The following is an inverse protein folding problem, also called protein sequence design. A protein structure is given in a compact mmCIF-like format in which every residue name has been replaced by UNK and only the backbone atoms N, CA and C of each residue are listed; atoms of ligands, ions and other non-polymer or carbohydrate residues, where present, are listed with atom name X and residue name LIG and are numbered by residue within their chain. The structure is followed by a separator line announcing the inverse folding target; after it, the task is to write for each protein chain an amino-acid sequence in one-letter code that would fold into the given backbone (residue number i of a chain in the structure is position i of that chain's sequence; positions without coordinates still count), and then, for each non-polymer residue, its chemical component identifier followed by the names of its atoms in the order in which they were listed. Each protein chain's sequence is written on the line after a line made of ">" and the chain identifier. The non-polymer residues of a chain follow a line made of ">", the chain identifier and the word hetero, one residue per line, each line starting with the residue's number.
data_IF_993704478363
#
_entry.id   IF_993704478363
#
_cell.length_a   1.000
_cell.length_b   1.000
_cell.length_c   1.000
_cell.angle_alpha   90.00
_cell.angle_beta   90.00
_cell.angle_gamma   90.00
#
_symmetry.space_group_name_H-M   'P 1'
#
loop_
_entity.id
_entity.type
_entity.pdbx_description
1 polymer ?
#
# COMPACT_ATOMS: atom_id res chain seq x y z
N UNK A 1 -41.03 8.89 5.83
CA UNK A 1 -40.52 7.53 4.88
C UNK A 1 -40.57 6.19 5.44
N UNK A 2 -40.65 5.20 4.81
CA UNK A 2 -40.27 3.92 5.93
C UNK A 2 -38.59 3.75 6.00
N UNK A 3 -38.31 3.50 7.18
CA UNK A 3 -36.72 3.73 7.64
C UNK A 3 -36.76 1.66 7.10
N UNK A 4 -35.67 1.35 5.45
CA UNK A 4 -35.45 0.01 5.62
C UNK A 4 -34.72 -0.66 6.75
N UNK A 5 -34.98 -1.62 6.52
CA UNK A 5 -34.21 -2.42 7.56
C UNK A 5 -32.66 -2.28 7.11
N UNK A 6 -31.76 -2.41 8.09
CA UNK A 6 -30.36 -1.91 8.40
C UNK A 6 -29.65 -3.12 7.52
N UNK A 7 -30.38 -4.21 7.56
CA UNK A 7 -29.87 -5.34 6.14
C UNK A 7 -29.91 -5.06 4.79
N UNK A 8 -31.05 -3.70 4.52
CA UNK A 8 -31.69 -3.63 3.22
C UNK A 8 -31.68 -2.23 2.75
N UNK A 9 -30.33 -1.64 3.20
CA UNK A 9 -30.09 -0.57 2.95
C UNK A 9 -29.00 -0.89 1.72
N UNK A 10 -29.13 0.19 0.49
CA UNK A 10 -27.85 -0.45 -0.76
C UNK A 10 -26.70 0.24 -0.64
N UNK A 11 -25.79 -0.81 -0.63
CA UNK A 11 -24.57 -0.59 -0.58
C UNK A 11 -23.54 -1.75 -0.42
N UNK A 12 -22.32 -1.07 0.10
CA UNK A 12 -21.01 -2.66 0.42
C UNK A 12 -20.94 -2.87 1.47
N UNK A 13 -20.78 -4.05 2.02
CA UNK A 13 -21.35 -4.61 3.06
C UNK A 13 -19.58 -5.13 3.71
N UNK A 14 -19.34 -4.87 4.72
CA UNK A 14 -18.40 -5.52 5.41
C UNK A 14 -18.56 -6.04 7.03
N UNK A 15 -17.78 -7.77 7.09
CA UNK A 15 -18.66 -8.14 8.77
C UNK A 15 -17.37 -8.74 8.92
N UNK A 16 -17.34 -8.49 10.74
CA UNK A 16 -16.50 -8.96 11.19
C UNK A 16 -17.21 -9.95 12.08
N UNK A 17 -17.08 -10.80 12.36
CA UNK A 17 -17.58 -12.18 13.46
C UNK A 17 -16.68 -12.23 14.39
N UNK A 18 -17.34 -12.63 15.63
CA UNK A 18 -17.22 -13.49 16.79
C UNK A 18 -15.91 -12.16 17.47
N UNK A 19 -16.07 -11.20 17.42
CA UNK A 19 -14.93 -9.80 18.11
C UNK A 19 -15.27 -10.42 19.57
N UNK A 20 -14.07 -10.31 20.44
CA UNK A 20 -13.79 -10.75 22.04
C UNK A 20 -14.54 -9.37 22.63
N UNK A 21 -15.61 -8.66 22.23
CA UNK A 21 -15.59 -7.11 22.94
C UNK A 21 -17.35 -7.29 23.41
N UNK A 22 -17.46 -6.29 23.90
CA UNK A 22 -19.02 -6.50 24.34
C UNK A 22 -19.81 -5.26 23.40
N UNK A 23 -20.85 -5.59 22.86
CA UNK A 23 -21.72 -4.69 21.41
C UNK A 23 -21.79 -3.29 22.46
N UNK A 24 -22.22 -3.36 23.45
CA UNK A 24 -22.52 -1.76 23.77
C UNK A 24 -20.90 -0.93 23.25
N UNK A 25 -19.78 -1.44 23.54
CA UNK A 25 -18.50 -0.56 24.07
C UNK A 25 -17.72 -0.50 22.47
N UNK A 26 -18.73 -1.27 21.64
CA UNK A 26 -18.89 -0.93 19.65
C UNK A 26 -19.56 -0.65 19.57
N UNK A 27 -20.21 -0.18 20.02
CA UNK A 27 -21.48 0.86 19.53
C UNK A 27 -21.29 2.37 20.17
N UNK A 28 -20.61 2.68 20.96
CA UNK A 28 -20.03 3.69 21.30
C UNK A 28 -18.62 4.20 20.19
N UNK A 29 -17.95 3.69 19.94
CA UNK A 29 -17.53 3.84 18.86
C UNK A 29 -17.77 3.98 17.55
N UNK A 30 -18.86 3.18 17.22
CA UNK A 30 -19.52 3.22 15.45
C UNK A 30 -20.49 4.37 15.66
N UNK A 31 -21.02 4.91 16.85
CA UNK A 31 -21.81 6.06 16.68
C UNK A 31 -20.74 6.95 15.81
N UNK A 32 -19.88 7.21 16.21
CA UNK A 32 -18.64 8.58 16.03
C UNK A 32 -18.65 8.56 14.88
N UNK A 33 -18.77 7.88 14.01
CA UNK A 33 -18.57 7.45 12.57
C UNK A 33 -19.67 7.24 11.61
N UNK A 34 -20.73 7.01 12.47
CA UNK A 34 -21.85 7.16 11.39
C UNK A 34 -22.29 8.12 10.46
N UNK A 35 -22.78 8.09 9.48
CA UNK A 35 -22.85 9.10 8.49
C UNK A 35 -21.87 10.15 7.92
N UNK A 36 -20.73 9.80 8.52
CA UNK A 36 -18.95 10.41 8.38
C UNK A 36 -18.38 9.98 6.50
N UNK A 37 -17.94 10.81 6.10
CA UNK A 37 -17.41 10.31 5.25
C UNK A 37 -15.68 9.28 5.58
N UNK A 38 -15.44 8.24 4.82
CA UNK A 38 -14.66 7.51 4.58
C UNK A 38 -13.15 8.41 5.37
N UNK A 39 -12.59 9.31 4.41
CA UNK A 39 -11.32 10.49 5.58
C UNK A 39 -11.44 10.60 6.86
N UNK A 40 -12.26 11.40 7.01
CA UNK A 40 -13.09 11.55 8.27
C UNK A 40 -13.16 10.43 9.38
N UNK A 41 -13.79 9.09 9.18
CA UNK A 41 -14.52 8.50 10.17
C UNK A 41 -12.64 7.67 9.92
N UNK A 42 -11.75 7.12 9.47
CA UNK A 42 -10.53 6.61 9.56
C UNK A 42 -9.50 8.10 10.14
N UNK A 43 -9.49 9.17 10.35
CA UNK A 43 -9.23 10.28 11.16
C UNK A 43 -10.08 9.95 12.42
N UNK A 44 -10.91 9.87 12.87
CA UNK A 44 -11.41 9.72 13.92
C UNK A 44 -11.53 8.18 14.44
N UNK A 45 -11.25 7.20 14.00
CA UNK A 45 -10.71 5.90 14.40
C UNK A 45 -9.13 6.10 14.90
N UNK A 46 -8.72 6.69 14.17
CA UNK A 46 -7.10 7.16 14.77
C UNK A 46 -6.95 7.48 15.77
N UNK A 47 -7.56 8.35 15.74
CA UNK A 47 -7.35 8.88 17.36
C UNK A 47 -8.22 8.97 18.58
N UNK A 48 -8.86 7.98 18.48
CA UNK A 48 -9.85 7.02 19.16
C UNK A 48 -9.02 6.83 20.25
N UNK A 49 -9.33 6.93 21.58
CA UNK A 49 -9.00 6.18 23.07
C UNK A 49 -9.40 4.82 23.33
N UNK A 50 -10.17 4.44 22.47
CA UNK A 50 -10.92 3.25 22.90
C UNK A 50 -10.35 2.09 21.78
N UNK A 51 -9.52 1.41 22.55
CA UNK A 51 -8.86 -0.18 21.51
C UNK A 51 -10.24 -1.02 20.77
N UNK A 52 -11.50 -0.42 20.48
CA UNK A 52 -12.25 -1.22 19.92
C UNK A 52 -12.31 -0.22 18.51
N UNK A 53 -11.73 0.75 18.38
CA UNK A 53 -11.24 1.65 16.83
C UNK A 53 -10.36 0.60 15.92
N UNK A 54 -9.12 -0.11 16.87
CA UNK A 54 -8.51 -0.84 15.75
C UNK A 54 -9.28 -2.07 14.61
N UNK A 55 -10.00 -2.53 15.92
CA UNK A 55 -11.26 -3.69 15.19
C UNK A 55 -11.87 -3.03 14.05
N UNK A 56 -12.15 -1.47 14.57
CA UNK A 56 -13.51 -0.92 13.50
C UNK A 56 -12.75 -0.88 12.14
N UNK A 57 -11.88 0.11 12.53
CA UNK A 57 -11.01 0.43 11.23
C UNK A 57 -10.35 -0.80 10.41
N UNK A 58 -10.10 -1.73 10.75
CA UNK A 58 -10.01 -2.72 9.83
C UNK A 58 -10.79 -3.49 9.14
N UNK A 59 -12.44 -3.04 10.04
CA UNK A 59 -13.53 -3.49 9.08
C UNK A 59 -13.57 -2.23 8.18
N UNK A 60 -13.34 -0.95 8.74
CA UNK A 60 -13.56 0.35 7.62
C UNK A 60 -13.09 0.17 6.40
N UNK A 61 -11.72 -0.48 6.53
CA UNK A 61 -10.71 -0.51 5.94
C UNK A 61 -11.07 -1.85 4.24
N UNK A 62 -11.55 -2.89 5.21
CA UNK A 62 -11.98 -3.88 4.36
C UNK A 62 -13.05 -3.84 3.64
N UNK A 63 -14.12 -2.63 4.19
CA UNK A 63 -15.45 -2.27 3.38
C UNK A 63 -15.14 -1.26 2.14
N UNK A 64 -13.94 -0.47 2.31
CA UNK A 64 -13.56 0.15 1.04
C UNK A 64 -12.78 -0.44 0.34
N UNK A 65 -11.90 -1.52 1.06
CA UNK A 65 -11.60 -2.55 -0.58
C UNK A 65 -12.59 -3.30 -1.23
N UNK A 66 -13.40 -3.61 -0.78
CA UNK A 66 -14.37 -4.24 -1.46
C UNK A 66 -15.31 -3.56 -1.89
N UNK A 67 -15.17 -2.17 -1.97
CA UNK A 67 -16.11 -1.41 -2.56
C UNK A 67 -15.48 -0.76 -3.95
N UNK A 68 -14.11 -0.49 -3.54
CA UNK A 68 -13.05 -0.40 -4.87
C UNK A 68 -13.03 -2.06 -5.83
N UNK A 69 -12.45 -3.08 -5.17
CA UNK A 69 -12.11 -3.96 -5.61
C UNK A 69 -13.43 -4.72 -6.63
N UNK A 70 -14.83 -4.72 -5.90
CA UNK A 70 -15.73 -5.48 -6.53
C UNK A 70 -16.89 -4.44 -7.00
N UNK A 71 -17.27 -2.78 -6.62
CA UNK A 71 -17.85 -2.41 -6.96
C UNK A 71 -17.29 -1.18 -7.96
N UNK A 72 -16.04 -1.02 -7.86
CA UNK A 72 -15.63 0.27 -9.13
C UNK A 72 -15.35 1.40 -8.18
N UNK A 73 -15.56 1.48 -6.88
CA UNK A 73 -15.73 2.98 -6.30
C UNK A 73 -15.08 3.33 -5.68
N UNK A 74 -14.43 4.90 -6.00
CA UNK A 74 -13.24 5.04 -5.15
C UNK A 74 -13.53 5.83 -3.83
N UNK A 75 -12.57 5.57 -3.21
CA UNK A 75 -12.89 5.98 -1.43
C UNK A 75 -13.06 7.18 -1.08
N UNK A 76 -13.06 7.76 -1.54
CA UNK A 76 -13.52 9.43 -1.87
C UNK A 76 -15.04 9.83 -1.94
N UNK A 77 -15.51 8.87 -3.06
CA UNK A 77 -17.13 8.99 -2.79
C UNK A 77 -17.89 8.11 -2.10
N UNK A 78 -17.23 7.53 -0.95
CA UNK A 78 -17.54 6.81 -0.27
C UNK A 78 -17.81 7.25 1.46
N UNK A 79 -19.51 6.52 1.43
CA UNK A 79 -19.33 7.16 3.58
C UNK A 79 -20.19 6.12 4.04
N UNK A 80 -20.31 6.10 5.41
CA UNK A 80 -20.46 5.48 5.94
C UNK A 80 -22.19 5.36 6.21
N UNK A 81 -23.06 4.38 5.39
CA UNK A 81 -24.56 4.31 5.06
C UNK A 81 -25.08 3.62 6.87
N UNK A 82 -24.61 2.82 7.17
CA UNK A 82 -24.51 2.40 8.33
C UNK A 82 -24.20 1.39 9.01
N UNK A 83 -23.63 1.45 10.42
CA UNK A 83 -23.09 0.62 11.32
C UNK A 83 -23.96 0.27 12.43
N UNK A 84 -23.64 -0.79 13.16
CA UNK A 84 -24.34 -1.61 13.92
C UNK A 84 -22.85 -2.67 14.43
N UNK A 85 -23.86 -2.99 15.66
CA UNK A 85 -22.91 -4.03 16.51
C UNK A 85 -24.08 -4.85 17.08
N UNK A 86 -23.66 -6.21 16.68
CA UNK A 86 -24.96 -7.13 17.08
C UNK A 86 -24.46 -7.95 18.41
N UNK A 87 -24.62 -8.49 19.31
CA UNK A 87 -24.80 -9.90 19.86
C UNK A 87 -24.22 -10.82 19.78
N UNK A 88 -22.71 -11.43 19.98
CA UNK A 88 -22.33 -12.74 19.18
C UNK A 88 -22.80 -13.33 20.61
N UNK A 89 -22.09 -14.70 20.31
CA UNK A 89 -22.47 -16.08 21.54
C UNK A 89 -21.94 -15.19 22.83
N UNK A 90 -22.42 -15.55 23.64
CA UNK A 90 -21.92 -15.45 25.19
C UNK A 90 -21.43 -16.49 25.97
N UNK A 91 -19.82 -16.36 26.11
CA UNK A 91 -19.41 -17.33 27.13
C UNK A 91 -19.75 -17.19 28.50
N UNK A 92 -20.13 -18.52 28.98
CA UNK A 92 -20.10 -18.61 30.48
C UNK A 92 -19.22 -18.84 31.40
N UNK A 93 -18.75 -18.23 32.27
CA UNK A 93 -17.73 -18.72 33.33
C UNK A 93 -18.08 -18.58 35.04
N UNK A 94 -17.56 -19.53 35.55
CA UNK A 94 -18.48 -19.30 37.25
C UNK A 94 -16.89 -19.01 37.76
N UNK A 95 -17.51 -17.44 38.84
CA UNK A 95 -16.58 -16.62 39.78
C UNK A 95 -16.70 -17.61 41.29
N UNK A 96 -16.05 -17.99 42.12
CA UNK A 96 -16.83 -18.24 43.52
C UNK A 96 -16.86 -16.62 43.90
N UNK A 97 -17.21 -16.51 45.00
CA UNK A 97 -17.71 -15.65 46.02
C UNK A 97 -18.12 -16.61 47.48
N UNK A 98 -18.18 -15.72 48.33
CA UNK A 98 -18.49 -15.91 49.71
C UNK A 98 -19.74 -16.63 49.83
N UNK A 99 -19.49 -17.39 51.18
CA UNK A 99 -20.59 -17.77 51.37
C UNK A 99 -20.85 -18.77 50.37
N UNK A 100 -20.01 -20.03 49.75
CA UNK A 100 -20.42 -20.78 48.61
C UNK A 100 -20.80 -20.60 47.46
N UNK A 101 -21.28 -19.17 47.33
CA UNK A 101 -22.19 -18.59 45.91
C UNK A 101 -21.10 -18.90 45.02
N UNK A 102 -21.49 -18.84 43.90
CA UNK A 102 -20.97 -18.86 42.49
C UNK A 102 -21.52 -17.82 41.65
N UNK A 103 -21.26 -16.67 41.11
CA UNK A 103 -21.42 -15.88 40.19
C UNK A 103 -21.26 -16.22 38.61
N UNK A 104 -22.13 -16.15 37.47
CA UNK A 104 -21.11 -16.13 36.18
C UNK A 104 -21.05 -14.80 36.15
N UNK A 105 -20.00 -14.98 35.16
CA UNK A 105 -18.70 -13.96 34.11
C UNK A 105 -18.88 -14.13 33.00
N UNK A 106 -19.54 -13.37 32.16
CA UNK A 106 -20.18 -13.80 31.14
C UNK A 106 -18.95 -12.92 30.38
N UNK A 107 -18.53 -13.69 29.06
CA UNK A 107 -17.53 -13.52 28.40
C UNK A 107 -17.68 -12.88 26.96
N UNK A 108 -18.63 -11.85 26.78
CA UNK A 108 -19.58 -11.69 25.69
C UNK A 108 -18.76 -11.24 24.31
N UNK A 109 -19.68 -11.35 23.16
CA UNK A 109 -18.75 -11.74 21.73
C UNK A 109 -19.82 -10.42 21.06
N UNK A 110 -19.19 -9.83 20.05
CA UNK A 110 -19.99 -9.21 18.80
C UNK A 110 -19.52 -9.45 17.94
N UNK A 111 -20.54 -8.60 16.86
CA UNK A 111 -20.38 -9.22 15.36
C UNK A 111 -20.69 -7.33 14.72
N UNK A 112 -19.56 -7.17 14.28
CA UNK A 112 -19.64 -5.39 13.96
C UNK A 112 -19.85 -5.93 12.34
N UNK A 113 -20.89 -4.60 12.09
CA UNK A 113 -21.23 -4.54 10.54
C UNK A 113 -21.57 -3.41 10.28
N UNK A 114 -20.76 -2.72 9.22
CA UNK A 114 -20.27 -1.69 8.11
C UNK A 114 -20.69 -2.03 7.03
N UNK A 115 -21.88 -0.36 6.08
CA UNK A 115 -22.40 -0.47 5.19
C UNK A 115 -21.63 0.88 4.48
N UNK A 116 -21.25 0.80 3.44
CA UNK A 116 -20.85 1.84 2.75
C UNK A 116 -21.70 2.08 1.62
N UNK A 117 -22.45 3.30 1.45
CA UNK A 117 -23.01 3.99 0.47
C UNK A 117 -21.78 4.92 -0.18
N UNK A 118 -22.38 5.18 -1.27
CA UNK A 118 -21.42 6.23 -2.63
C UNK A 118 -22.30 7.80 -2.46
N UNK A 119 -22.03 8.70 -2.15
CA UNK A 119 -22.28 9.99 -2.38
C UNK A 119 -23.01 9.72 -3.85
N UNK A 120 -24.13 10.52 -4.23
CA UNK A 120 -24.70 11.09 -5.08
C UNK A 120 -23.70 12.29 -5.78
N UNK A 121 -23.97 12.63 -7.15
CA UNK A 121 -23.18 13.08 -7.87
C UNK A 121 -23.13 14.71 -7.42
N UNK A 122 -24.25 15.09 -7.19
CA UNK A 122 -25.07 16.37 -6.93
C UNK A 122 -23.94 16.83 -4.81
N UNK A 123 -24.12 15.69 -4.67
CA UNK A 123 -23.76 16.06 -3.08
C UNK A 123 -21.84 16.27 -3.14
N UNK A 124 -21.35 15.65 -4.50
CA UNK A 124 -19.96 15.30 -4.28
C UNK A 124 -19.72 16.90 -4.69
N UNK A 125 -20.50 17.01 -5.94
CA UNK A 125 -20.37 18.48 -6.34
C UNK A 125 -20.31 19.50 -5.27
N UNK A 126 -21.46 19.42 -4.52
CA UNK A 126 -21.81 20.18 -3.31
C UNK A 126 -20.82 20.21 -2.15
N UNK A 127 -20.30 19.42 -1.75
CA UNK A 127 -18.69 19.00 -0.83
C UNK A 127 -17.59 19.55 -1.56
N UNK A 128 -17.35 19.92 -2.45
CA UNK A 128 -16.29 20.34 -3.43
C UNK A 128 -16.64 22.11 -3.53
N UNK A 129 -17.72 22.31 -3.45
CA UNK A 129 -18.04 23.99 -3.75
C UNK A 129 -17.83 24.61 -1.96
N UNK A 130 -18.06 23.48 -1.40
CA UNK A 130 -18.25 24.14 0.42
C UNK A 130 -16.92 23.87 0.91
N UNK A 131 -16.22 22.86 0.17
CA UNK A 131 -14.38 23.02 0.23
C UNK A 131 -13.94 24.47 0.11
N UNK A 132 -14.21 24.58 -1.20
CA UNK A 132 -13.21 25.87 -2.40
C UNK A 132 -13.82 27.05 -1.45
N UNK A 133 -15.10 27.51 -0.78
CA UNK A 133 -15.60 28.41 -0.64
C UNK A 133 -14.58 28.50 0.85
N UNK A 134 -14.32 27.20 1.82
CA UNK A 134 -14.07 27.18 2.94
C UNK A 134 -12.22 27.39 2.82
N UNK A 135 -11.71 27.75 1.73
CA UNK A 135 -10.10 27.65 1.33
C UNK A 135 -9.63 26.02 1.83
N UNK A 136 -10.47 25.47 2.14
CA UNK A 136 -9.46 23.82 2.47
C UNK A 136 -9.44 23.60 0.80
N UNK A 137 -8.46 24.08 0.05
CA UNK A 137 -7.92 23.34 -0.96
C UNK A 137 -7.20 22.41 -0.41
N UNK A 138 -7.22 21.33 -1.24
CA UNK A 138 -5.85 19.95 -0.49
C UNK A 138 -4.84 20.71 -0.88
N UNK A 139 -3.36 19.71 -0.83
CA UNK A 139 -2.33 20.45 -1.36
C UNK A 139 -2.67 21.02 -2.98
N UNK A 140 -2.98 22.01 -3.28
CA UNK A 140 -3.53 22.61 -4.61
C UNK A 140 -3.41 21.56 -5.88
N UNK A 141 -3.95 21.91 -7.01
CA UNK A 141 -3.56 20.73 -8.19
C UNK A 141 -2.54 21.15 -8.41
N UNK A 142 -1.66 21.89 -8.47
CA UNK A 142 -0.35 22.77 -8.08
C UNK A 142 0.60 21.90 -7.14
N UNK A 143 0.73 21.63 -6.43
CA UNK A 143 1.53 21.00 -5.00
C UNK A 143 1.42 19.79 -5.60
N UNK A 144 0.23 19.10 -6.38
CA UNK A 144 0.01 17.23 -6.43
C UNK A 144 1.02 17.57 -7.74
N UNK A 145 0.97 18.37 -8.53
CA UNK A 145 1.60 18.25 -9.80
C UNK A 145 2.95 18.51 -9.59
N UNK A 146 3.06 19.41 -9.19
CA UNK A 146 4.68 20.07 -8.52
C UNK A 146 5.59 18.78 -7.49
N UNK A 147 4.67 17.82 -7.54
CA UNK A 147 4.99 16.22 -6.49
C UNK A 147 5.67 15.57 -8.01
N UNK A 148 4.88 15.30 -8.60
CA UNK A 148 4.74 14.24 -9.67
C UNK A 148 5.91 15.15 -10.60
N UNK A 149 5.90 15.91 -11.18
CA UNK A 149 7.10 16.53 -11.74
C UNK A 149 8.66 16.53 -11.03
N UNK A 150 8.46 16.71 -9.84
CA UNK A 150 9.34 16.11 -8.84
C UNK A 150 10.14 14.51 -8.92
N UNK A 151 9.34 13.73 -8.75
CA UNK A 151 9.24 12.22 -9.10
C UNK A 151 9.41 12.33 -10.66
N UNK A 152 9.00 12.76 -11.24
CA UNK A 152 9.13 12.14 -13.12
C UNK A 152 10.82 12.78 -13.12
N UNK A 153 11.12 14.40 -12.40
CA UNK A 153 12.66 13.98 -12.59
C UNK A 153 13.58 13.76 -11.89
N UNK A 154 13.14 13.27 -10.71
CA UNK A 154 14.41 11.90 -9.90
C UNK A 154 14.15 10.61 -10.76
N UNK A 155 12.88 10.18 -11.67
CA UNK A 155 12.98 9.24 -12.35
C UNK A 155 14.12 9.22 -13.82
N UNK A 156 13.79 10.68 -14.03
CA UNK A 156 14.24 10.80 -15.73
C UNK A 156 15.90 10.90 -15.01
N UNK A 157 16.39 11.51 -14.35
CA UNK A 157 17.86 11.80 -13.52
C UNK A 157 18.39 10.38 -13.33
N UNK A 158 17.25 9.09 -12.39
CA UNK A 158 17.76 8.00 -12.27
C UNK A 158 17.94 7.25 -13.60
N UNK A 159 17.29 7.33 -14.42
CA UNK A 159 17.26 6.82 -15.61
C UNK A 159 18.41 7.39 -16.60
N UNK A 160 19.03 8.27 -17.00
CA UNK A 160 20.24 9.21 -17.31
C UNK A 160 21.27 8.89 -16.96
N UNK A 161 21.55 8.57 -15.66
CA UNK A 161 22.67 8.20 -14.48
C UNK A 161 22.42 6.25 -14.78
N UNK A 162 21.94 5.37 -15.16
CA UNK A 162 21.93 4.47 -15.23
C UNK A 162 22.24 4.12 -16.82
N UNK A 163 21.91 5.06 -18.04
CA UNK A 163 22.47 5.35 -18.84
C UNK A 163 24.04 5.91 -18.69
N UNK A 164 23.96 6.73 -17.90
CA UNK A 164 25.46 6.74 -18.18
C UNK A 164 26.85 5.91 -17.60
N UNK A 165 25.86 4.94 -16.82
CA UNK A 165 26.57 3.99 -16.21
C UNK A 165 26.93 2.85 -17.11
N UNK A 166 25.65 2.21 -18.15
CA UNK A 166 25.68 1.39 -19.49
C UNK A 166 27.08 1.93 -20.46
N UNK A 167 26.71 3.12 -20.31
CA UNK A 167 27.35 3.49 -21.78
C UNK A 167 29.16 3.62 -21.18
N UNK A 168 29.10 3.67 -19.80
CA UNK A 168 30.77 3.40 -19.17
C UNK A 168 31.37 2.13 -18.98
N UNK A 169 30.02 1.11 -18.67
CA UNK A 169 30.44 -0.06 -18.66
C UNK A 169 30.86 -0.81 -20.13
N UNK A 170 29.98 -0.19 -21.04
CA UNK A 170 30.40 -0.75 -22.40
C UNK A 170 31.49 0.07 -23.13
N UNK A 171 31.65 1.14 -22.27
CA UNK A 171 33.20 1.66 -22.92
C UNK A 171 34.70 0.94 -22.31
N UNK A 172 34.44 0.66 -20.87
CA UNK A 172 35.42 -0.07 -20.49
C UNK A 172 35.59 -1.33 -20.65
N UNK A 173 34.94 -1.97 -21.32
CA UNK A 173 34.81 -3.26 -21.54
C UNK A 173 35.10 -3.26 -23.75
N UNK A 174 35.40 -1.90 -24.23
CA UNK A 174 35.55 -1.56 -25.37
C UNK A 174 37.06 -1.44 -25.25
N UNK A 175 37.59 -0.88 -24.25
CA UNK A 175 39.16 -0.57 -23.89
C UNK A 175 39.77 -1.52 -22.99
N UNK A 176 39.03 -2.48 -22.86
CA UNK A 176 39.36 -3.95 -22.07
C UNK A 176 39.81 -5.07 -23.28
N UNK A 177 38.39 -5.49 -24.51
CA UNK A 177 39.20 -5.72 -25.74
C UNK A 177 40.08 -5.09 -26.76
N UNK A 178 40.58 -3.85 -26.53
CA UNK A 178 41.40 -3.25 -27.58
C UNK A 178 42.75 -3.22 -27.02
N UNK A 179 42.89 -3.61 -25.05
CA UNK A 179 43.72 -3.72 -24.95
C UNK A 179 44.23 -5.60 -24.75
N UNK A 180 43.46 -6.12 -24.93
CA UNK A 180 44.00 -7.96 -25.08
C UNK A 180 44.03 -8.06 -26.50
N UNK A 181 43.52 -7.00 -27.58
CA UNK A 181 43.58 -7.10 -28.71
C UNK A 181 45.36 -6.80 -29.76
N UNK A 182 45.72 -5.59 -28.77
CA UNK A 182 47.03 -5.27 -28.55
C UNK A 182 47.82 -5.92 -28.06
N UNK A 183 47.65 -6.83 -27.05
CA UNK A 183 48.60 -7.55 -26.42
C UNK A 183 48.86 -9.05 -27.29
N UNK A 184 47.26 -9.61 -28.06
CA UNK A 184 47.18 -10.50 -29.09
C UNK A 184 48.57 -10.76 -30.46
N UNK A 185 48.35 -9.29 -31.01
CA UNK A 185 49.37 -8.76 -31.63
C UNK A 185 50.54 -8.82 -31.54
N UNK A 186 50.93 -7.94 -30.13
CA UNK A 186 51.92 -7.49 -29.74
C UNK A 186 52.98 -9.87 -29.35
N UNK A 187 52.25 -10.85 -29.26
CA UNK A 187 52.05 -12.01 -28.87
C UNK A 187 53.07 -12.66 -29.90
N UNK A 188 51.67 -12.62 -31.38
CA UNK A 188 52.36 -12.84 -32.72
C UNK A 188 53.73 -12.01 -32.86
N UNK A 189 53.48 -10.93 -32.77
CA UNK A 189 55.41 -10.26 -33.25
C UNK A 189 56.11 -10.74 -32.48
N UNK A 190 56.16 -11.45 -31.34
CA UNK A 190 57.02 -12.08 -30.77
C UNK A 190 57.44 -13.70 -31.02
N UNK A 191 56.08 -14.71 -31.55
CA UNK A 191 56.46 -15.45 -32.18
C UNK A 191 56.95 -15.22 -33.18
N UNK A 192 56.84 -14.53 -33.95
CA UNK A 192 57.53 -14.47 -35.47
C UNK A 192 58.76 -14.24 -35.61
N UNK A 193 59.48 -12.76 -34.46
CA UNK A 193 60.96 -12.89 -34.15
C UNK A 193 61.50 -13.84 -33.85
N UNK A 194 61.18 -14.68 -32.86
CA UNK A 194 61.42 -16.18 -32.59
C UNK A 194 61.49 -17.01 -33.57
N UNK A 195 60.44 -17.10 -34.72
CA UNK A 195 60.34 -18.12 -35.80
C UNK A 195 61.61 -17.61 -36.72
N UNK A 196 61.92 -16.39 -36.94
CA UNK A 196 62.96 -15.78 -37.93
C UNK A 196 64.07 -16.23 -37.38
N UNK A 197 64.58 -16.18 -35.77
CA UNK A 197 66.14 -16.30 -35.13
C UNK A 197 66.24 -17.81 -35.30
N UNK A 198 65.28 -18.69 -35.14
CA UNK A 198 65.15 -20.14 -35.15
C UNK A 198 65.39 -20.79 -37.29
N UNK A 199 65.00 -19.85 -37.52
CA UNK A 199 65.34 -19.79 -39.22
C UNK A 199 66.84 -19.36 -39.59
N UNK A 200 67.30 -18.41 -39.10
CA UNK A 200 68.94 -17.98 -39.30
C UNK A 200 69.49 -19.00 -38.08
N UNK A 201 69.31 -19.19 -37.39
CA UNK A 201 70.24 -20.27 -36.54
C UNK A 201 70.07 -21.75 -37.82
N UNK A 202 68.93 -22.17 -38.51
CA UNK A 202 69.00 -23.36 -39.35
C UNK A 202 70.53 -23.44 -40.10
N UNK A 203 70.36 -22.01 -40.57
CA UNK A 203 70.71 -21.48 -41.98
C UNK A 203 72.77 -21.21 -41.82
N UNK A 204 72.98 -20.73 -40.19
CA UNK A 204 73.45 -21.27 -40.03
C UNK A 204 74.59 -22.51 -39.64
N UNK A 205 74.13 -23.56 -39.21
CA UNK A 205 74.02 -25.06 -39.22
C UNK A 205 74.78 -25.61 -40.38
N UNK A 206 73.76 -25.33 -41.91
CA UNK A 206 73.81 -26.16 -42.76
C UNK A 206 75.80 -25.07 -43.76
N UNK A 207 76.48 -24.61 -42.64
CA UNK A 207 77.21 -23.78 -43.41
C UNK A 207 78.56 -24.40 -42.78
N UNK A 208 78.52 -25.30 -41.93
CA UNK A 208 79.71 -26.01 -41.73
C UNK A 208 80.47 -27.35 -41.74
#
# INVERSE_FOLDING_TARGET
>A
MAATKTNERPGTRAVVRYVRVSAFKAREVLNLIRGESYGRASEILAFSERSVSEVVAKCLDSAVSNAENNDGIPAEELFVSACYADEGPTLKRWRPRARGRATPILKRTCHITIIMGRYTSEEIATQQARDEQRGRSGPSQQAAEARRQRVEKSRAAAESRAQDEEELEEAVDAEEVEAVEEAVDAEEVEETEENEVESSVTEEEESN
#
